data_IF_697756252310
#
_entry.id   IF_697756252310
#
_cell.length_a   1.000
_cell.length_b   1.000
_cell.length_c   1.000
_cell.angle_alpha   90.00
_cell.angle_beta   90.00
_cell.angle_gamma   90.00
#
_symmetry.space_group_name_H-M   'P 1'
#
loop_
_entity.id
_entity.type
_entity.pdbx_description
1 polymer ?
#
# COMPACT_ATOMS: atom_id res chain seq x y z
N UNK A 1 -44.16 42.75 42.88
CA UNK A 1 -44.17 41.16 42.09
C UNK A 1 -43.22 41.73 41.24
N UNK A 2 -41.72 41.41 41.13
CA UNK A 2 -40.72 41.10 39.96
C UNK A 2 -40.84 39.40 39.55
N UNK A 3 -40.53 39.59 38.21
CA UNK A 3 -40.58 38.04 37.29
C UNK A 3 -38.88 37.67 37.49
N UNK A 4 -38.69 36.85 37.60
CA UNK A 4 -37.39 36.24 37.57
C UNK A 4 -37.00 35.42 36.07
N UNK A 5 -36.20 36.22 35.70
CA UNK A 5 -36.13 35.04 34.19
C UNK A 5 -34.86 34.47 34.27
N UNK A 6 -35.04 33.42 33.76
CA UNK A 6 -33.87 31.70 33.68
C UNK A 6 -33.51 32.03 32.51
N UNK A 7 -32.01 32.73 32.02
CA UNK A 7 -31.21 32.46 30.89
C UNK A 7 -30.83 30.88 31.07
N UNK A 8 -30.79 29.96 30.03
CA UNK A 8 -30.31 28.76 29.80
C UNK A 8 -29.46 28.75 28.41
N UNK A 9 -28.39 29.01 28.61
CA UNK A 9 -27.08 28.75 27.82
C UNK A 9 -27.08 27.49 27.25
N UNK A 10 -27.13 27.20 25.88
CA UNK A 10 -27.26 26.10 25.08
C UNK A 10 -25.99 26.30 24.50
N UNK A 11 -25.27 25.20 25.09
CA UNK A 11 -23.73 25.07 24.42
C UNK A 11 -23.95 24.41 22.87
N UNK A 12 -23.57 24.85 21.84
CA UNK A 12 -23.90 23.82 20.48
C UNK A 12 -22.25 23.49 20.29
N UNK A 13 -22.60 22.16 19.86
CA UNK A 13 -20.78 21.29 19.53
C UNK A 13 -21.00 21.70 18.32
N UNK A 14 -19.77 22.40 17.61
CA UNK A 14 -19.11 22.17 16.25
C UNK A 14 -18.71 21.45 15.98
N UNK A 15 -18.99 20.22 15.34
CA UNK A 15 -18.69 19.25 14.79
C UNK A 15 -17.79 19.33 13.59
N UNK A 16 -16.67 19.47 13.64
CA UNK A 16 -15.52 20.84 12.64
C UNK A 16 -15.42 18.96 11.43
N UNK A 17 -16.53 18.61 10.26
CA UNK A 17 -16.28 17.88 9.40
C UNK A 17 -14.69 18.14 8.75
N UNK A 18 -13.68 17.47 9.15
CA UNK A 18 -12.49 17.62 8.20
C UNK A 18 -13.04 16.91 7.00
N UNK A 19 -12.55 18.18 5.98
CA UNK A 19 -13.21 17.55 4.34
C UNK A 19 -11.56 16.98 4.01
N UNK A 20 -11.43 15.25 4.09
CA UNK A 20 -9.85 15.20 4.00
C UNK A 20 -9.92 15.65 1.76
N UNK A 21 -8.97 16.42 1.94
CA UNK A 21 -8.63 16.94 0.60
C UNK A 21 -8.24 15.59 -0.33
N UNK A 22 -8.75 14.55 -0.74
CA UNK A 22 -8.53 13.48 -1.58
C UNK A 22 -7.53 14.42 -2.91
N UNK A 23 -6.29 14.00 -2.62
CA UNK A 23 -5.20 14.24 -3.97
C UNK A 23 -5.46 13.50 -4.60
N UNK A 24 -5.63 13.76 -5.94
CA UNK A 24 -6.22 13.41 -7.21
C UNK A 24 -4.35 12.81 -7.18
N UNK A 25 -4.58 11.62 -7.07
CA UNK A 25 -3.75 10.73 -7.53
C UNK A 25 -3.15 10.84 -9.39
N UNK A 26 -1.85 11.25 -9.26
CA UNK A 26 -1.68 11.57 -11.10
C UNK A 26 -2.38 9.96 -11.78
N UNK A 27 -3.06 10.59 -12.57
CA UNK A 27 -3.51 9.58 -13.73
C UNK A 27 -2.72 8.15 -14.09
N UNK A 28 -3.16 7.24 -13.47
CA UNK A 28 -2.49 6.28 -12.92
C UNK A 28 -2.59 5.74 -14.47
N UNK A 29 -1.12 5.56 -15.48
CA UNK A 29 -1.01 4.75 -16.28
C UNK A 29 -0.79 3.54 -16.16
N UNK A 30 -1.98 2.20 -16.45
CA UNK A 30 -1.39 0.78 -16.12
C UNK A 30 -0.16 0.18 -16.90
N UNK A 31 0.15 -0.74 -15.75
CA UNK A 31 1.19 -1.29 -16.10
C UNK A 31 1.26 -2.08 -17.74
N UNK A 32 1.86 -1.56 -18.28
CA UNK A 32 2.26 -2.59 -19.70
C UNK A 32 2.58 -3.74 -19.98
N UNK A 33 1.87 -5.08 -19.84
CA UNK A 33 1.88 -6.31 -19.15
C UNK A 33 3.16 -6.75 -20.55
N UNK A 34 2.98 -6.15 -21.50
CA UNK A 34 3.87 -6.34 -22.61
C UNK A 34 5.69 -6.07 -21.99
N UNK A 35 5.30 -5.06 -21.30
CA UNK A 35 7.02 -4.82 -20.64
C UNK A 35 7.68 -5.48 -19.11
N UNK A 36 6.59 -6.06 -18.79
CA UNK A 36 6.92 -6.86 -17.85
C UNK A 36 7.02 -8.46 -18.27
N UNK A 37 6.27 -9.13 -19.06
CA UNK A 37 5.68 -10.54 -19.67
C UNK A 37 7.31 -11.10 -19.76
N UNK A 38 8.21 -10.39 -20.76
CA UNK A 38 9.51 -10.83 -21.45
C UNK A 38 10.61 -11.00 -19.89
N UNK A 39 10.70 -10.23 -19.03
CA UNK A 39 11.19 -10.35 -17.62
C UNK A 39 10.50 -11.19 -17.23
N UNK A 40 9.27 -11.28 -16.52
CA UNK A 40 8.80 -12.14 -15.99
C UNK A 40 8.82 -14.04 -16.36
N UNK A 41 9.02 -14.15 -17.85
CA UNK A 41 9.22 -15.51 -18.02
C UNK A 41 10.46 -15.67 -18.21
N UNK A 42 11.49 -14.67 -18.31
CA UNK A 42 13.37 -14.83 -18.22
C UNK A 42 13.02 -15.86 -16.28
N UNK A 43 12.57 -15.22 -15.40
CA UNK A 43 12.64 -15.02 -14.27
C UNK A 43 11.69 -16.59 -14.04
N UNK A 44 11.16 -17.16 -14.53
CA UNK A 44 10.08 -18.46 -14.22
C UNK A 44 11.10 -19.31 -14.91
N UNK A 45 11.83 -19.13 -16.08
CA UNK A 45 12.84 -20.55 -16.74
C UNK A 45 14.25 -20.27 -16.50
N UNK A 46 14.08 -19.02 -15.00
CA UNK A 46 15.43 -19.06 -13.98
C UNK A 46 16.95 -18.72 -15.41
N UNK A 47 17.00 -17.66 -16.23
CA UNK A 47 17.42 -17.55 -17.19
C UNK A 47 18.13 -15.82 -16.73
N UNK A 48 18.91 -16.49 -15.44
CA UNK A 48 19.50 -15.01 -14.80
C UNK A 48 20.18 -13.60 -15.89
N UNK A 49 21.14 -14.37 -16.76
CA UNK A 49 22.27 -13.61 -17.97
C UNK A 49 21.25 -13.06 -18.79
N UNK A 50 19.97 -13.28 -19.00
CA UNK A 50 19.11 -12.85 -20.26
C UNK A 50 18.17 -11.58 -19.08
N UNK A 51 17.47 -11.98 -17.85
CA UNK A 51 16.86 -11.31 -17.49
C UNK A 51 17.54 -9.79 -16.96
N UNK A 52 18.89 -10.18 -16.26
CA UNK A 52 19.43 -8.64 -16.09
C UNK A 52 19.98 -8.15 -17.38
N UNK A 53 19.96 -8.35 -18.52
CA UNK A 53 20.04 -7.80 -19.95
C UNK A 53 18.82 -7.09 -20.06
N UNK A 54 17.74 -7.87 -19.86
CA UNK A 54 16.71 -7.14 -20.01
C UNK A 54 16.04 -5.95 -18.99
N UNK A 55 16.54 -5.95 -17.90
CA UNK A 55 16.52 -4.89 -16.00
C UNK A 55 17.56 -4.06 -17.06
N UNK A 56 18.78 -4.27 -17.68
CA UNK A 56 19.51 -3.13 -18.05
C UNK A 56 18.72 -2.09 -18.81
N UNK A 57 17.96 -2.56 -20.43
CA UNK A 57 17.69 -2.12 -20.93
C UNK A 57 16.21 -1.36 -20.33
N UNK A 58 15.26 -1.89 -19.43
CA UNK A 58 14.09 -1.15 -18.98
C UNK A 58 14.22 -0.28 -18.29
N UNK A 59 15.59 -0.39 -17.47
CA UNK A 59 16.31 1.04 -16.51
C UNK A 59 16.97 2.00 -17.62
N UNK A 60 17.55 1.95 -18.65
CA UNK A 60 17.82 3.19 -19.44
C UNK A 60 16.93 3.67 -20.30
N UNK A 61 15.48 2.51 -20.44
CA UNK A 61 14.11 3.70 -21.25
C UNK A 61 13.63 3.72 -19.78
N UNK A 62 13.65 3.67 -18.79
CA UNK A 62 12.73 4.47 -17.52
C UNK A 62 11.53 3.76 -17.77
N UNK A 63 11.45 2.48 -17.98
CA UNK A 63 10.16 2.05 -17.85
C UNK A 63 9.78 1.34 -16.40
N UNK A 64 8.72 2.10 -16.17
CA UNK A 64 7.88 2.01 -14.59
C UNK A 64 7.82 0.14 -14.03
N UNK A 65 7.46 -0.61 -15.08
CA UNK A 65 7.34 -1.78 -14.84
C UNK A 65 8.52 -2.49 -14.22
N UNK A 66 9.55 -2.34 -15.29
CA UNK A 66 10.74 -3.29 -15.13
C UNK A 66 11.74 -2.68 -14.09
N UNK A 67 11.55 -0.73 -13.33
CA UNK A 67 12.41 -0.67 -12.80
C UNK A 67 12.08 -1.22 -11.27
N UNK A 68 10.23 -1.53 -11.25
CA UNK A 68 9.53 -2.46 -10.32
C UNK A 68 10.19 -3.25 -9.82
N UNK A 69 10.28 -4.34 -11.18
CA UNK A 69 10.66 -5.80 -10.80
C UNK A 69 12.20 -5.69 -10.57
N UNK A 70 13.26 -5.00 -11.17
CA UNK A 70 14.64 -4.66 -10.92
C UNK A 70 14.96 -4.51 -9.73
N UNK A 71 13.89 -3.89 -8.59
CA UNK A 71 14.05 -2.97 -7.30
C UNK A 71 13.72 -4.38 -6.83
N UNK A 72 12.70 -5.30 -7.05
CA UNK A 72 12.42 -6.62 -5.68
C UNK A 72 13.21 -7.24 -5.93
N UNK A 73 14.11 -7.97 -7.70
CA UNK A 73 15.00 -8.30 -7.71
C UNK A 73 16.32 -8.60 -7.04
N UNK A 74 16.72 -6.88 -6.79
CA UNK A 74 18.03 -6.48 -6.21
C UNK A 74 17.58 -6.47 -4.79
N UNK A 75 16.28 -6.43 -4.09
CA UNK A 75 16.01 -6.82 -2.77
C UNK A 75 16.08 -8.22 -2.35
N UNK A 76 15.66 -9.26 -3.27
CA UNK A 76 15.19 -10.43 -2.76
C UNK A 76 16.42 -10.97 -3.20
N UNK A 77 17.27 -10.45 -3.92
CA UNK A 77 18.53 -11.26 -4.33
C UNK A 77 18.32 -12.18 -5.07
N UNK A 78 17.41 -12.17 -6.44
CA UNK A 78 17.00 -12.99 -7.45
C UNK A 78 17.65 -12.57 -8.54
N UNK A 79 18.51 -13.45 -9.17
CA UNK A 79 19.76 -12.86 -10.97
C UNK A 79 20.47 -11.63 -10.30
N UNK A 80 20.25 -11.41 -9.36
CA UNK A 80 20.94 -10.24 -8.96
C UNK A 80 21.93 -10.33 -7.49
N UNK A 81 22.89 -9.64 -7.09
CA UNK A 81 23.31 -9.64 -5.69
C UNK A 81 22.52 -8.34 -4.92
N UNK A 82 21.85 -9.07 -3.68
CA UNK A 82 20.81 -8.34 -2.75
C UNK A 82 21.60 -7.45 -2.53
N UNK A 83 20.90 -5.71 -2.87
CA UNK A 83 21.30 -4.91 -2.34
C UNK A 83 20.37 -3.61 -2.18
N UNK A 84 19.77 -3.48 -0.90
CA UNK A 84 18.37 -3.24 -0.58
C UNK A 84 18.66 -1.46 -0.82
N UNK A 85 19.84 -0.55 -1.10
CA UNK A 85 20.00 0.86 -1.09
C UNK A 85 19.57 1.00 -2.92
N UNK A 86 20.52 0.40 -3.42
CA UNK A 86 19.88 0.45 -4.88
C UNK A 86 18.55 -0.15 -4.82
N UNK A 87 17.54 -1.18 -4.52
CA UNK A 87 16.47 -1.58 -4.80
C UNK A 87 15.50 -0.40 -4.06
N UNK A 88 16.03 0.26 -3.29
CA UNK A 88 14.86 1.28 -2.69
C UNK A 88 15.35 2.63 -3.39
N UNK A 89 16.49 3.06 -4.14
CA UNK A 89 16.86 4.12 -5.26
C UNK A 89 16.09 3.46 -6.86
N UNK A 90 15.48 2.30 -7.07
CA UNK A 90 14.71 1.63 -8.19
C UNK A 90 13.21 1.66 -8.31
N UNK A 91 13.03 1.39 -6.66
CA UNK A 91 11.49 2.22 -6.47
C UNK A 91 11.08 3.33 -6.77
N UNK A 92 12.08 4.21 -6.29
CA UNK A 92 11.98 5.42 -6.00
C UNK A 92 12.09 6.07 -7.54
N UNK A 93 12.62 5.09 -8.67
CA UNK A 93 12.71 5.84 -10.00
C UNK A 93 11.14 5.45 -10.55
N UNK A 94 11.07 4.29 -10.47
CA UNK A 94 9.87 3.39 -10.39
C UNK A 94 8.32 4.57 -10.27
N UNK A 95 8.86 4.39 -9.14
CA UNK A 95 7.75 5.89 -8.71
C UNK A 95 7.44 7.49 -9.48
N UNK A 96 9.02 7.73 -9.68
CA UNK A 96 9.41 8.56 -10.45
C UNK A 96 8.36 8.90 -12.01
N UNK A 97 8.87 7.54 -12.65
CA UNK A 97 8.29 7.30 -13.64
C UNK A 97 6.71 6.64 -13.87
N UNK A 98 6.02 6.82 -12.91
CA UNK A 98 4.81 6.36 -13.35
C UNK A 98 3.83 5.33 -12.44
N UNK A 99 4.60 4.66 -11.70
CA UNK A 99 4.39 3.02 -11.20
C UNK A 99 3.99 3.71 -9.69
N UNK A 100 2.46 3.49 -9.81
CA UNK A 100 2.01 3.92 -8.14
C UNK A 100 2.24 2.88 -7.36
N UNK A 101 2.49 1.63 -7.57
CA UNK A 101 2.86 0.61 -6.39
C UNK A 101 4.37 1.06 -6.13
N UNK A 102 5.02 1.48 -6.89
CA UNK A 102 6.53 1.50 -6.23
C UNK A 102 6.65 2.38 -4.63
N UNK A 103 6.13 3.07 -4.55
CA UNK A 103 5.89 3.77 -3.48
C UNK A 103 5.74 2.82 -2.62
N UNK A 104 4.68 1.72 -2.29
CA UNK A 104 4.26 1.23 -1.12
C UNK A 104 5.29 0.39 -1.25
N UNK A 105 6.09 -0.10 -2.53
CA UNK A 105 6.94 -1.36 -2.66
C UNK A 105 8.10 -0.50 -2.07
N UNK A 106 8.40 0.54 -1.75
CA UNK A 106 9.65 1.59 -1.22
C UNK A 106 9.56 1.79 0.38
N UNK A 107 8.03 1.72 0.51
CA UNK A 107 8.18 2.11 1.82
C UNK A 107 8.14 1.04 2.43
N UNK A 108 7.63 -0.37 2.22
CA UNK A 108 8.01 -2.00 2.43
C UNK A 108 8.75 -2.05 3.02
N UNK A 109 9.90 -1.66 1.92
CA UNK A 109 11.51 -2.25 1.90
C UNK A 109 12.23 -1.42 2.62
N UNK A 110 11.97 -0.30 3.14
CA UNK A 110 12.56 0.53 3.64
C UNK A 110 12.21 0.30 5.84
N UNK A 111 11.22 0.04 5.30
CA UNK A 111 10.04 -0.32 7.08
C UNK A 111 10.85 -1.88 7.51
N UNK A 112 11.28 -2.89 6.59
CA UNK A 112 12.11 -3.96 6.66
C UNK A 112 12.78 -3.90 7.90
N UNK A 113 13.19 -5.10 9.00
CA UNK A 113 13.72 -5.28 9.95
C UNK A 113 15.72 -4.82 9.24
N UNK A 114 16.13 -3.90 10.75
CA UNK A 114 17.26 -3.12 10.10
C UNK A 114 18.25 -2.90 8.75
N UNK A 115 16.88 -1.91 8.37
CA UNK A 115 16.02 -0.71 7.17
C UNK A 115 16.01 0.62 7.96
N UNK A 116 16.46 1.56 6.90
CA UNK A 116 15.69 2.88 7.35
C UNK A 116 14.50 3.43 7.67
N UNK A 117 13.77 2.66 9.03
CA UNK A 117 12.59 2.81 9.57
C UNK A 117 12.17 4.50 9.19
N UNK A 118 12.91 5.25 9.54
CA UNK A 118 12.76 6.51 9.75
C UNK A 118 12.35 7.15 8.59
N UNK A 119 13.25 7.22 7.93
CA UNK A 119 12.75 7.29 6.23
C UNK A 119 11.63 6.29 5.10
N UNK A 120 11.19 5.64 6.24
CA UNK A 120 10.08 4.78 5.92
C UNK A 120 8.77 5.43 6.33
N UNK A 121 8.82 5.82 7.49
CA UNK A 121 7.79 6.94 8.38
C UNK A 121 7.49 7.77 7.53
N UNK A 122 8.77 8.18 7.04
CA UNK A 122 8.62 9.92 6.40
C UNK A 122 8.10 9.96 4.83
N UNK A 123 8.30 8.84 4.20
CA UNK A 123 7.39 8.25 2.90
C UNK A 123 6.02 8.11 3.54
N UNK A 124 6.36 7.44 4.84
CA UNK A 124 4.36 6.93 5.02
C UNK A 124 3.65 8.20 5.41
N UNK A 125 4.62 9.30 6.29
CA UNK A 125 3.33 10.40 6.23
C UNK A 125 2.92 11.19 5.05
N UNK A 126 3.72 11.01 3.49
CA UNK A 126 3.14 11.65 2.76
C UNK A 126 1.87 11.35 2.43
N UNK A 127 1.65 10.02 2.67
CA UNK A 127 0.22 9.49 1.91
C UNK A 127 -0.45 9.25 3.09
N UNK A 128 -1.77 9.63 3.38
CA UNK A 128 -2.57 9.50 4.20
C UNK A 128 -3.54 8.35 4.39
N UNK A 129 -2.82 6.58 4.64
CA UNK A 129 -3.17 5.77 4.11
C UNK A 129 -3.98 5.02 6.06
N UNK A 130 -4.00 6.00 6.42
CA UNK A 130 -4.81 5.74 8.05
C UNK A 130 -4.01 4.92 9.42
N UNK A 131 -2.58 5.53 9.20
CA UNK A 131 -1.73 5.73 10.01
C UNK A 131 -2.86 6.18 11.14
N UNK A 132 -2.72 5.78 12.54
CA UNK A 132 -2.73 6.51 13.43
C UNK A 132 -1.97 7.66 13.95
N UNK A 133 -2.52 9.40 14.73
CA UNK A 133 -2.21 9.91 14.83
C UNK A 133 -0.85 10.13 15.35
N UNK A 134 -0.95 9.51 16.31
CA UNK A 134 0.64 8.95 17.06
C UNK A 134 1.82 8.39 16.26
N UNK A 135 1.73 7.97 15.13
CA UNK A 135 2.58 7.51 13.66
C UNK A 135 2.88 8.83 12.89
N UNK A 136 2.51 9.97 12.99
CA UNK A 136 2.50 10.53 11.61
C UNK A 136 2.79 11.93 12.56
N UNK A 137 4.07 12.43 12.49
CA UNK A 137 4.87 13.83 13.18
C UNK A 137 3.70 14.83 12.57
N UNK A 138 3.61 15.72 13.25
CA UNK A 138 2.74 17.27 13.03
C UNK A 138 3.45 17.61 12.29
N UNK A 139 5.06 17.90 11.98
CA UNK A 139 5.78 18.65 10.72
C UNK A 139 5.07 18.30 9.51
N UNK A 140 5.26 18.81 8.48
CA UNK A 140 4.94 18.39 7.06
C UNK A 140 6.02 17.51 6.76
N UNK A 141 6.16 16.52 6.53
CA UNK A 141 7.43 15.72 6.02
C UNK A 141 8.14 16.63 4.62
N UNK A 142 7.69 17.15 3.70
CA UNK A 142 7.71 17.88 2.67
C UNK A 142 8.23 19.39 2.88
N UNK A 143 7.67 20.19 3.86
CA UNK A 143 7.72 21.45 3.87
C UNK A 143 8.70 21.89 5.34
N UNK A 144 9.16 20.50 6.25
CA UNK A 144 9.66 20.61 7.39
C UNK A 144 10.68 19.44 7.85
N UNK A 145 11.61 19.03 7.05
CA UNK A 145 11.73 17.73 7.10
C UNK A 145 12.86 17.43 8.45
N UNK A 146 13.28 18.60 8.72
CA UNK A 146 14.32 18.82 10.14
C UNK A 146 13.14 18.59 11.40
N UNK A 147 12.03 19.42 11.50
CA UNK A 147 11.23 19.11 12.67
C UNK A 147 10.80 17.72 12.56
N UNK A 148 10.67 17.40 11.13
CA UNK A 148 9.79 16.18 11.45
C UNK A 148 10.89 14.77 11.34
N UNK A 149 11.91 15.17 11.45
CA UNK A 149 12.94 14.22 11.65
C UNK A 149 12.98 14.22 13.22
N UNK A 150 13.51 15.73 14.06
CA UNK A 150 13.12 15.86 15.08
C UNK A 150 11.81 15.10 16.04
N UNK A 151 10.77 15.18 15.50
CA UNK A 151 9.86 14.39 16.30
C UNK A 151 9.62 13.39 16.05
N UNK A 152 10.23 12.62 14.93
CA UNK A 152 10.88 10.83 15.11
C UNK A 152 11.52 10.65 15.86
N UNK A 153 12.74 11.26 16.11
CA UNK A 153 13.66 10.90 17.34
C UNK A 153 13.21 11.10 18.46
N UNK A 154 12.16 11.63 18.75
CA UNK A 154 11.41 12.05 20.37
C UNK A 154 10.53 11.19 20.55
N UNK A 155 9.85 10.36 19.43
CA UNK A 155 8.85 9.40 19.46
C UNK A 155 9.66 8.39 20.66
N UNK A 156 8.76 7.54 21.13
CA UNK A 156 9.06 6.83 22.43
C UNK A 156 9.08 5.45 21.51
N UNK A 157 10.44 4.45 21.54
CA UNK A 157 11.27 3.17 20.77
C UNK A 157 9.93 2.44 20.60
N UNK A 158 9.00 2.00 21.08
CA UNK A 158 7.71 1.22 21.22
C UNK A 158 6.67 1.71 20.26
N UNK A 159 6.34 2.95 20.25
CA UNK A 159 5.21 3.76 18.77
C UNK A 159 5.85 3.76 18.13
N UNK A 160 7.54 4.17 18.02
CA UNK A 160 8.31 3.95 16.67
C UNK A 160 8.07 2.64 16.22
N UNK A 161 8.86 1.68 16.79
CA UNK A 161 8.50 0.29 16.27
C UNK A 161 7.20 -0.26 15.57
N UNK A 162 6.36 0.43 16.62
CA UNK A 162 4.81 0.24 16.06
C UNK A 162 4.10 0.54 14.62
N UNK A 163 4.61 1.82 14.75
CA UNK A 163 4.67 2.61 13.60
C UNK A 163 5.34 2.09 12.16
N UNK A 164 6.46 1.78 12.48
CA UNK A 164 6.91 1.23 11.49
C UNK A 164 6.26 -0.23 11.21
N UNK A 165 5.95 -1.39 11.79
CA UNK A 165 5.34 -2.25 11.63
C UNK A 165 4.31 -2.01 11.04
N UNK A 166 3.30 -0.98 11.32
CA UNK A 166 2.31 -0.61 10.51
C UNK A 166 2.76 -0.27 9.12
N UNK A 167 3.24 0.67 8.85
CA UNK A 167 3.45 1.25 7.71
C UNK A 167 4.37 0.29 6.06
N UNK A 168 5.05 -0.54 7.05
CA UNK A 168 5.23 -1.79 6.53
C UNK A 168 4.48 -3.00 6.37
N UNK A 169 3.50 -3.69 6.86
CA UNK A 169 2.85 -4.31 7.32
C UNK A 169 1.50 -4.09 5.45
N UNK A 170 1.01 -2.83 5.56
CA UNK A 170 0.11 -2.23 5.29
C UNK A 170 0.26 -1.15 3.39
N UNK A 171 2.07 -1.01 3.67
CA UNK A 171 2.30 -1.22 2.39
C UNK A 171 2.95 -2.28 1.41
N UNK A 172 3.48 -2.96 2.05
CA UNK A 172 3.48 -4.34 1.47
C UNK A 172 2.23 -5.32 1.40
N UNK A 173 1.83 -4.92 1.76
CA UNK A 173 0.16 -5.44 1.16
C UNK A 173 -0.63 -5.00 0.16
N UNK A 174 -0.47 -3.51 0.12
CA UNK A 174 -0.59 -2.69 -1.05
C UNK A 174 -0.01 -2.90 -2.32
N UNK A 175 1.41 -2.61 -2.34
CA UNK A 175 2.20 -2.76 -2.98
C UNK A 175 2.30 -4.09 -4.25
N UNK A 176 1.76 -5.37 -3.09
CA UNK A 176 1.85 -6.58 -3.71
C UNK A 176 0.35 -7.08 -4.18
N UNK A 177 -1.33 -6.33 -3.92
CA UNK A 177 -2.46 -6.91 -4.20
C UNK A 177 -2.86 -5.73 -5.09
N UNK A 178 -1.86 -4.95 -6.17
CA UNK A 178 -2.55 -4.50 -7.27
C UNK A 178 -2.28 -5.82 -8.66
N UNK A 179 -3.25 -5.82 -9.25
CA UNK A 179 -3.65 -6.76 -10.41
C UNK A 179 -4.31 -8.25 -10.12
N UNK A 180 -4.97 -8.66 -8.92
CA UNK A 180 -5.29 -9.94 -8.60
C UNK A 180 -5.36 -10.88 -10.10
N UNK A 181 -4.41 -11.66 -10.29
CA UNK A 181 -4.77 -12.71 -11.41
C UNK A 181 -6.21 -12.92 -12.12
N UNK A 182 -6.97 -13.37 -11.14
CA UNK A 182 -8.34 -13.52 -11.68
C UNK A 182 -9.35 -11.76 -11.95
N UNK A 183 -8.70 -10.90 -11.42
CA UNK A 183 -9.41 -9.90 -11.70
C UNK A 183 -8.80 -9.56 -13.17
N UNK A 184 -7.65 -9.81 -14.15
CA UNK A 184 -7.00 -9.69 -15.15
C UNK A 184 -7.92 -10.60 -16.17
N UNK A 185 -7.62 -11.96 -15.40
CA UNK A 185 -8.28 -13.16 -16.49
C UNK A 185 -9.67 -13.01 -16.76
N UNK A 186 -10.69 -12.65 -15.85
CA UNK A 186 -11.84 -12.39 -15.79
C UNK A 186 -12.89 -10.71 -16.60
N UNK A 187 -11.82 -10.62 -16.39
CA UNK A 187 -11.96 -8.54 -17.61
C UNK A 187 -12.98 -8.12 -16.13
N UNK A 188 -12.74 -8.14 -14.71
CA UNK A 188 -13.35 -7.74 -13.67
C UNK A 188 -13.05 -6.41 -12.85
N UNK A 189 -13.54 -5.66 -12.52
CA UNK A 189 -13.67 -4.80 -11.66
C UNK A 189 -14.19 -5.03 -9.97
N UNK A 190 -13.56 -4.30 -9.03
CA UNK A 190 -14.42 -4.40 -7.95
C UNK A 190 -13.44 -3.91 -7.10
N UNK A 191 -14.34 -3.73 -5.53
CA UNK A 191 -13.19 -2.92 -4.19
C UNK A 191 -12.98 -4.23 -3.96
N UNK A 192 -11.61 -4.34 -2.74
CA UNK A 192 -11.52 -5.27 -1.26
C UNK A 192 -11.45 -4.70 -0.37
N UNK A 193 -12.13 -4.09 0.50
CA UNK A 193 -12.03 -3.28 1.72
C UNK A 193 -10.88 -4.28 2.55
N UNK A 194 -9.88 -4.32 3.51
CA UNK A 194 -8.87 -4.99 4.09
C UNK A 194 -9.30 -4.01 5.75
N UNK A 195 -9.12 -4.77 6.56
CA UNK A 195 -9.08 -4.21 7.85
C UNK A 195 -7.93 -4.87 8.19
N UNK A 196 -6.95 -4.28 9.25
CA UNK A 196 -5.41 -5.05 10.21
C UNK A 196 -5.57 -4.48 11.47
N UNK A 197 -5.26 -5.40 12.04
CA UNK A 197 -5.60 -5.84 13.90
C UNK A 197 -4.17 -5.68 14.02
N UNK A 198 -3.67 -4.74 14.32
CA UNK A 198 -1.77 -3.99 14.42
C UNK A 198 -1.29 -5.55 15.57
N UNK A 199 -2.20 -5.32 16.25
CA UNK A 199 -2.07 -5.75 17.93
C UNK A 199 -1.98 -7.48 18.27
N UNK A 200 -2.87 -7.94 17.18
CA UNK A 200 -2.71 -9.42 16.81
C UNK A 200 -2.07 -9.84 15.69
N UNK A 201 -1.72 -9.08 14.46
CA UNK A 201 -1.31 -9.64 13.59
C UNK A 201 -2.18 -10.34 12.49
N UNK A 202 -3.45 -9.58 12.65
CA UNK A 202 -5.06 -10.34 12.25
C UNK A 202 -4.98 -9.37 10.81
N UNK A 203 -5.52 -9.84 9.66
CA UNK A 203 -5.56 -9.33 8.35
C UNK A 203 -6.96 -9.85 7.80
N UNK A 204 -8.11 -9.34 7.35
CA UNK A 204 -9.18 -9.55 7.08
C UNK A 204 -9.72 -8.97 6.30
N UNK A 205 -10.03 -9.39 4.75
CA UNK A 205 -10.68 -9.27 3.48
C UNK A 205 -12.14 -9.42 2.97
N UNK A 206 -12.89 -7.98 2.77
CA UNK A 206 -14.14 -8.30 2.13
C UNK A 206 -14.16 -7.84 1.08
N UNK A 207 -14.88 -8.11 -0.25
CA UNK A 207 -15.32 -8.22 -1.03
C UNK A 207 -16.70 -7.36 -1.12
N UNK A 208 -16.15 -6.18 -1.48
CA UNK A 208 -17.32 -5.38 -1.54
C UNK A 208 -17.97 -5.10 -3.13
N UNK A 209 -19.25 -5.43 -2.93
CA UNK A 209 -19.97 -5.36 -3.92
C UNK A 209 -19.98 -4.13 -4.18
N UNK A 210 -19.63 -3.44 -5.94
CA UNK A 210 -19.65 -1.96 -5.99
C UNK A 210 -21.34 -2.08 -6.67
N UNK A 211 -22.12 -1.19 -6.81
CA UNK A 211 -22.98 -0.73 -7.25
C UNK A 211 -22.96 -0.18 -8.80
N UNK A 212 -21.96 -0.07 -9.11
CA UNK A 212 -21.99 1.06 -10.20
C UNK A 212 -20.88 -0.03 -11.04
N UNK A 213 -21.80 -0.24 -12.14
CA UNK A 213 -21.22 -1.01 -13.30
C UNK A 213 -21.15 -0.04 -14.39
N UNK A 214 -20.19 0.34 -14.66
CA UNK A 214 -19.78 0.99 -16.19
C UNK A 214 -19.89 0.47 -17.09
N UNK A 215 -20.59 0.87 -18.05
CA UNK A 215 -20.57 -0.04 -19.55
C UNK A 215 -19.73 -0.78 -20.46
N UNK A 216 -19.83 -1.60 -20.19
CA UNK A 216 -18.72 -2.51 -20.82
C UNK A 216 -17.61 -4.01 -19.72
N UNK A 217 -17.67 -3.31 -18.55
CA UNK A 217 -17.65 -4.49 -17.22
C UNK A 217 -18.49 -5.12 -16.96
N UNK A 218 -17.66 -5.95 -16.67
CA UNK A 218 -18.75 -7.25 -15.99
C UNK A 218 -18.23 -7.00 -14.34
N UNK A 219 -19.74 -6.78 -13.61
CA UNK A 219 -19.88 -6.56 -12.31
C UNK A 219 -19.82 -8.25 -11.62
N UNK A 220 -19.23 -8.46 -10.93
CA UNK A 220 -18.87 -9.42 -9.83
C UNK A 220 -20.32 -10.00 -9.31
N UNK A 221 -21.16 -8.43 -8.94
CA UNK A 221 -22.19 -8.97 -8.52
C UNK A 221 -23.53 -9.03 -9.14
N UNK A 222 -23.24 -9.36 -10.57
CA UNK A 222 -24.52 -9.85 -11.29
C UNK A 222 -24.17 -11.19 -12.17
N UNK A 223 -25.35 -11.76 -12.52
CA UNK A 223 -25.46 -13.42 -12.36
C UNK A 223 -24.61 -13.92 -13.95
N UNK A 224 -23.65 -12.83 -14.12
CA UNK A 224 -22.82 -12.98 -15.22
C UNK A 224 -21.85 -13.90 -15.36
N UNK A 225 -21.69 -14.34 -14.12
CA UNK A 225 -20.47 -15.41 -13.81
C UNK A 225 -21.32 -16.88 -13.61
N UNK A 226 -21.03 -17.73 -14.28
CA UNK A 226 -21.20 -19.28 -13.93
C UNK A 226 -20.60 -19.83 -12.42
N UNK A 227 -19.94 -19.11 -12.10
CA UNK A 227 -18.93 -19.64 -10.68
C UNK A 227 -18.83 -18.52 -9.85
N UNK A 228 -19.52 -17.36 -10.09
CA UNK A 228 -18.99 -15.99 -8.86
C UNK A 228 -18.36 -16.35 -7.51
N UNK A 229 -18.65 -17.64 -6.61
CA UNK A 229 -17.91 -17.84 -5.74
C UNK A 229 -16.47 -18.31 -5.46
N UNK A 230 -16.59 -19.41 -6.88
CA UNK A 230 -15.12 -19.76 -6.91
C UNK A 230 -14.26 -18.35 -7.38
N UNK A 231 -14.74 -17.20 -8.25
CA UNK A 231 -13.91 -15.73 -8.25
C UNK A 231 -13.53 -15.16 -7.21
N UNK A 232 -14.75 -15.24 -6.27
CA UNK A 232 -14.52 -14.55 -5.12
C UNK A 232 -13.43 -15.18 -4.17
N UNK A 233 -13.62 -16.30 -3.87
CA UNK A 233 -12.30 -17.38 -3.65
C UNK A 233 -10.93 -17.10 -3.96
N UNK A 234 -10.59 -17.07 -5.22
CA UNK A 234 -9.95 -16.80 -5.72
C UNK A 234 -8.64 -15.46 -5.55
N UNK A 235 -9.77 -14.90 -5.33
CA UNK A 235 -9.74 -12.63 -5.18
C UNK A 235 -8.92 -13.05 -3.29
N UNK A 236 -10.06 -13.38 -2.53
CA UNK A 236 -9.51 -13.23 -1.22
C UNK A 236 -8.44 -14.33 -0.95
N UNK A 237 -8.52 -15.44 -1.51
CA UNK A 237 -7.19 -16.47 -1.28
C UNK A 237 -5.89 -15.86 -1.85
N UNK A 238 -5.69 -14.83 -3.37
CA UNK A 238 -4.72 -14.40 -3.38
C UNK A 238 -4.64 -13.17 -2.60
N UNK A 239 -5.57 -12.16 -1.77
CA UNK A 239 -4.93 -11.48 -0.95
C UNK A 239 -4.44 -11.50 0.34
N UNK A 240 -5.17 -12.51 0.98
CA UNK A 240 -4.75 -13.35 1.60
C UNK A 240 -3.43 -13.96 2.15
N UNK A 241 -3.04 -14.24 1.01
CA UNK A 241 -1.49 -14.58 0.63
C UNK A 241 -0.67 -13.90 0.99
N UNK A 242 -0.86 -12.62 -0.08
CA UNK A 242 0.08 -11.58 0.14
C UNK A 242 -0.29 -11.28 1.45
N UNK A 243 -0.87 -11.09 2.47
CA UNK A 243 -1.25 -10.81 4.00
C UNK A 243 -0.74 -11.43 4.97
N UNK A 244 -0.70 -12.83 4.03
CA UNK A 244 0.79 -13.55 5.21
C UNK A 244 2.02 -13.54 4.93
N UNK A 245 1.99 -13.00 3.36
CA UNK A 245 3.68 -13.11 3.11
C UNK A 245 4.20 -11.22 4.16
N UNK A 246 3.32 -10.65 4.12
CA UNK A 246 3.44 -9.36 5.06
C UNK A 246 3.62 -9.57 6.62
N UNK A 247 2.61 -10.32 6.83
CA UNK A 247 2.71 -10.62 8.29
C UNK A 247 3.97 -11.80 8.64
N UNK A 248 4.37 -12.45 7.71
CA UNK A 248 5.75 -12.80 8.33
C UNK A 248 7.02 -12.20 7.66
N UNK A 249 7.30 -10.94 7.23
CA UNK A 249 8.14 -10.27 6.77
C UNK A 249 8.61 -9.53 7.56
N UNK A 250 7.36 -8.70 8.66
CA UNK A 250 7.26 -7.64 9.85
C UNK A 250 7.23 -8.65 10.66
N UNK A 251 8.14 -8.46 12.03
CA UNK A 251 7.99 -8.75 13.50
C UNK A 251 6.88 -7.66 13.76
N UNK A 252 6.15 -8.45 14.39
CA UNK A 252 5.25 -7.79 15.33
C UNK A 252 5.70 -7.02 16.58
N UNK A 253 5.86 -5.91 17.26
CA UNK A 253 6.28 -5.03 17.92
C UNK A 253 5.01 -5.25 19.13
N UNK A 254 5.32 -6.03 20.81
CA UNK A 254 4.84 -5.86 21.61
C UNK A 254 3.96 -4.21 21.92
N UNK A 255 2.84 -4.03 22.81
CA UNK A 255 2.60 -2.96 23.49
C UNK A 255 1.89 -2.26 22.19
N UNK A 256 1.04 -2.89 21.37
CA UNK A 256 0.44 -2.04 20.08
C UNK A 256 -1.28 -2.03 20.81
N UNK A 257 -1.90 -1.18 20.76
CA UNK A 257 -3.25 -0.71 21.08
C UNK A 257 -4.41 -1.92 20.58
N UNK A 258 -4.96 -2.85 21.30
CA UNK A 258 -5.76 -3.70 20.96
C UNK A 258 -6.94 -3.67 19.97
N UNK A 259 -7.48 -2.44 20.62
CA UNK A 259 -8.41 -1.36 19.81
C UNK A 259 -7.80 -0.50 18.76
N UNK A 260 -6.61 -0.38 18.10
CA UNK A 260 -6.26 -0.03 16.87
C UNK A 260 -6.53 -0.87 15.94
N UNK A 261 -7.45 -0.05 14.71
CA UNK A 261 -7.73 -0.99 13.48
C UNK A 261 -7.49 -0.08 12.32
N UNK A 262 -6.39 -0.79 11.33
CA UNK A 262 -5.92 -0.01 10.12
C UNK A 262 -7.27 -0.34 9.09
N UNK A 263 -8.12 0.58 8.14
CA UNK A 263 -8.66 0.47 7.46
C UNK A 263 -7.94 0.09 5.76
N UNK A 264 -8.33 -0.37 5.03
CA UNK A 264 -8.01 0.05 3.68
C UNK A 264 -8.57 -0.59 2.88
N UNK A 265 -8.78 0.62 1.07
CA UNK A 265 -9.54 -0.22 0.35
C UNK A 265 -8.74 -0.16 -0.80
N UNK A 266 -8.78 -1.02 -1.71
CA UNK A 266 -8.24 -2.00 -2.48
C UNK A 266 -9.15 -1.77 -3.77
N UNK A 267 -8.87 -0.63 -4.74
CA UNK A 267 -9.81 -0.93 -6.46
C UNK A 267 -8.96 -1.75 -7.11
N UNK A 268 -9.72 -2.52 -8.01
CA UNK A 268 -9.08 -2.69 -9.23
C UNK A 268 -10.04 -2.55 -10.35
N UNK A 269 -9.42 -1.73 -11.19
CA UNK A 269 -10.47 -2.06 -12.25
C UNK A 269 -9.64 -2.02 -14.16
N UNK A 270 -10.39 -2.89 -14.70
CA UNK A 270 -10.12 -2.84 -16.18
C UNK A 270 -10.99 -2.18 -17.23
N UNK A 271 -10.03 -1.01 -17.82
CA UNK A 271 -10.23 -0.27 -18.94
C UNK A 271 -9.60 -0.79 -20.32
#
# INVERSE_FOLDING_TARGET
MPVALNLRIVLALCTASFAFSVWADPVVKRPDPRETRRLAALLDNQDCPAAVQEVKDGIKARQPDVLMMAAAMMEDGVCMKANWEKAVSLYEMAYQAGSPTAWHAMVAALAAPGRDNGRALWFAAQRSYGLPGSCTPKADPLKQPDAFNDELERMPPEVFRACVYMAGVMSEVFGRTQYPPASLAYRMQGNLAMKFVPSSGVITWIFEQTADSSPGNRDMSKAQFHDERKIEKELLNYVKAKSDFALARYTRPEGIDPALVLSGEFRFTID
#
